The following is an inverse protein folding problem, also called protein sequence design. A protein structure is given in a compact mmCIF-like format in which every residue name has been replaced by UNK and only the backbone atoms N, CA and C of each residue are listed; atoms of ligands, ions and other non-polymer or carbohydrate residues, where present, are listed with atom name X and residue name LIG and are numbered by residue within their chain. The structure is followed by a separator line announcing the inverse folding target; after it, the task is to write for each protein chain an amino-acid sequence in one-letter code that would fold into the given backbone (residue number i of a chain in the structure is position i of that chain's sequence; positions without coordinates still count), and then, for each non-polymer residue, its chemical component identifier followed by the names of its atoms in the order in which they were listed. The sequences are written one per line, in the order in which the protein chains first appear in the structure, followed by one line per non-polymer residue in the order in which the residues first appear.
data_IF_238723111609
#
_entry.id   IF_238723111609
#
_cell.length_a   1.000
_cell.length_b   1.000
_cell.length_c   1.000
_cell.angle_alpha   90.00
_cell.angle_beta   90.00
_cell.angle_gamma   90.00
#
_symmetry.space_group_name_H-M   'P 1'
#
loop_
_entity.id
_entity.type
_entity.pdbx_description
1 polymer ?
#
# COMPACT_ATOMS: atom_id res chain seq x y z
N UNK A 1 -13.52 17.19 -4.97
CA UNK A 1 -11.99 16.39 -4.68
C UNK A 1 -12.24 15.25 -3.79
N UNK A 2 -12.07 13.87 -3.57
CA UNK A 2 -12.68 12.92 -2.79
C UNK A 2 -11.65 12.40 -2.38
N UNK A 3 -11.76 12.67 -0.77
CA UNK A 3 -10.68 12.23 0.11
C UNK A 3 -11.11 11.20 1.14
N UNK A 4 -10.27 9.95 1.20
CA UNK A 4 -10.62 9.06 1.83
C UNK A 4 -9.13 8.80 2.92
N UNK A 5 -9.17 8.31 3.90
CA UNK A 5 -8.74 7.95 4.87
C UNK A 5 -7.83 6.56 4.72
N UNK A 6 -6.35 6.70 5.09
CA UNK A 6 -5.56 4.97 4.56
C UNK A 6 -5.91 4.83 6.50
N UNK A 7 -5.91 3.60 6.81
CA UNK A 7 -5.66 2.89 7.94
C UNK A 7 -4.69 2.70 8.84
N UNK A 8 -4.39 2.84 9.48
CA UNK A 8 -3.13 2.47 10.40
C UNK A 8 -2.46 1.01 9.98
N UNK A 9 -1.38 0.11 9.71
CA UNK A 9 -0.90 -0.78 9.37
C UNK A 9 -1.86 -1.44 8.05
N UNK A 10 -2.22 -0.39 7.21
CA UNK A 10 -2.23 -1.00 5.66
C UNK A 10 -1.44 -1.66 5.04
N UNK A 11 -1.26 -2.87 3.86
CA UNK A 11 -0.47 -3.28 3.52
C UNK A 11 -0.99 -2.90 1.94
N UNK A 12 0.65 -2.94 0.86
CA UNK A 12 -0.13 -3.39 -0.19
C UNK A 12 -1.12 -4.23 -0.52
N UNK A 13 -1.58 -4.15 -1.84
CA UNK A 13 -2.95 -4.84 -2.41
C UNK A 13 -4.40 -4.71 -1.46
N UNK A 14 -4.10 -3.91 -0.74
CA UNK A 14 -5.06 -3.85 0.15
C UNK A 14 -6.16 -3.03 -0.58
N UNK A 15 -7.81 -3.31 -0.63
CA UNK A 15 -8.94 -2.95 -0.94
C UNK A 15 -9.48 -2.46 -0.40
N UNK A 16 -9.69 -0.70 -0.39
CA UNK A 16 -10.81 0.10 -0.06
C UNK A 16 -11.34 0.69 -0.46
N UNK A 17 -12.83 0.60 0.22
CA UNK A 17 -14.02 0.94 -1.20
C UNK A 17 -14.96 2.01 -0.43
N UNK A 18 -14.97 2.62 -1.42
CA UNK A 18 -15.67 3.92 -1.90
C UNK A 18 -16.71 3.82 -2.21
N UNK A 19 -18.32 3.41 -1.30
CA UNK A 19 -19.69 3.46 -1.68
C UNK A 19 -20.21 4.56 -2.57
N UNK A 20 -21.13 3.77 -3.44
CA UNK A 20 -21.86 4.98 -4.67
C UNK A 20 -20.76 5.77 -5.43
N UNK A 21 -19.29 5.43 -5.34
CA UNK A 21 -18.73 5.82 -6.20
C UNK A 21 -17.96 5.36 -7.74
N UNK A 22 -18.84 4.27 -8.05
CA UNK A 22 -18.13 3.66 -9.12
C UNK A 22 -19.43 4.51 -10.02
N UNK A 23 -19.12 3.21 -10.97
CA UNK A 23 -19.96 3.37 -12.52
C UNK A 23 -21.60 3.83 -12.10
N UNK A 24 -21.62 5.09 -12.33
CA UNK A 24 -23.33 5.98 -12.31
C UNK A 24 -24.58 4.39 -13.05
N UNK A 25 -25.40 4.88 -12.52
CA UNK A 25 -26.53 3.70 -12.76
C UNK A 25 -27.66 4.09 -12.03
N UNK A 26 -28.87 2.96 -11.95
CA UNK A 26 -30.24 3.45 -10.94
C UNK A 26 -29.61 2.62 -9.76
N UNK A 27 -28.43 2.07 -9.60
CA UNK A 27 -28.06 1.97 -8.12
C UNK A 27 -26.73 2.04 -8.49
N UNK A 28 -26.16 3.29 -8.18
CA UNK A 28 -24.75 3.27 -8.73
C UNK A 28 -23.42 2.23 -8.15
N UNK A 29 -22.43 1.97 -8.65
CA UNK A 29 -21.60 0.88 -8.44
C UNK A 29 -20.98 1.62 -6.87
N UNK A 30 -19.65 0.76 -6.72
CA UNK A 30 -18.51 1.45 -6.12
C UNK A 30 -17.26 1.28 -6.57
N UNK A 31 -16.49 2.29 -5.94
CA UNK A 31 -14.80 2.47 -6.31
C UNK A 31 -14.32 1.35 -5.62
N UNK A 32 -12.82 0.62 -5.89
CA UNK A 32 -12.15 0.19 -4.97
C UNK A 32 -11.00 0.79 -5.78
N UNK A 33 -10.30 1.32 -4.15
CA UNK A 33 -8.67 1.75 -4.46
C UNK A 33 -7.86 0.69 -3.36
N UNK A 34 -6.95 0.13 -4.66
CA UNK A 34 -6.22 -1.19 -4.38
C UNK A 34 -4.75 0.05 -4.05
N UNK A 35 -4.18 -0.53 -2.92
CA UNK A 35 -3.08 0.25 -2.12
C UNK A 35 -1.80 -0.41 -3.14
N UNK A 36 -0.85 0.53 -3.63
CA UNK A 36 0.14 0.63 -4.33
C UNK A 36 1.54 1.20 -3.13
N UNK A 37 2.81 0.23 -2.58
CA UNK A 37 3.80 0.26 -1.80
C UNK A 37 4.43 0.80 -2.96
N UNK A 38 4.76 2.21 -2.80
CA UNK A 38 5.99 2.67 -3.63
C UNK A 38 7.07 3.10 -2.73
N UNK A 39 8.25 3.45 -2.92
CA UNK A 39 9.41 3.77 -2.62
C UNK A 39 10.25 4.39 -3.17
N UNK A 40 10.58 5.84 -2.45
CA UNK A 40 11.25 6.75 -2.66
C UNK A 40 12.53 6.28 -3.08
N UNK A 41 13.43 6.41 -4.10
CA UNK A 41 14.58 6.26 -4.63
C UNK A 41 16.04 6.29 -3.53
N UNK A 42 16.85 5.97 -3.08
CA UNK A 42 17.54 5.93 -1.66
C UNK A 42 18.92 6.80 -2.68
N UNK A 43 18.70 7.72 -3.33
CA UNK A 43 19.85 8.34 -4.15
C UNK A 43 21.21 9.07 -2.96
N UNK A 44 20.84 9.46 -2.42
CA UNK A 44 21.96 10.41 -0.97
C UNK A 44 22.22 9.24 0.08
N UNK A 45 23.43 9.32 0.41
CA UNK A 45 24.15 8.75 1.33
C UNK A 45 23.04 8.89 3.00
N UNK A 46 22.47 9.82 3.18
CA UNK A 46 21.20 9.67 4.55
C UNK A 46 20.53 8.98 4.15
N UNK A 47 19.28 9.10 3.04
CA UNK A 47 18.61 8.02 2.18
C UNK A 47 18.85 6.33 2.42
N UNK A 48 20.37 6.37 2.18
CA UNK A 48 20.58 5.00 2.18
C UNK A 48 20.84 4.60 3.65
N UNK A 49 21.54 5.34 4.22
CA UNK A 49 21.49 4.94 5.95
C UNK A 49 20.07 4.73 6.72
N UNK A 50 19.26 5.24 6.18
CA UNK A 50 17.70 5.31 6.77
C UNK A 50 17.28 3.51 6.72
N UNK A 51 17.60 3.75 5.29
CA UNK A 51 17.03 2.20 4.95
C UNK A 51 17.60 1.23 5.23
N UNK A 52 19.10 1.12 5.48
CA UNK A 52 19.99 0.53 5.91
C UNK A 52 19.52 0.32 7.90
N UNK A 53 18.83 1.38 8.58
CA UNK A 53 18.11 0.88 9.78
C UNK A 53 17.84 0.29 9.76
N UNK A 54 16.62 0.93 9.31
CA UNK A 54 14.68 0.10 9.13
C UNK A 54 15.38 -1.37 9.01
N UNK A 55 16.25 -1.87 7.97
CA UNK A 55 16.25 -3.35 7.84
C UNK A 55 17.01 -3.92 8.68
N UNK A 56 17.94 -3.61 9.77
CA UNK A 56 18.25 -3.82 10.71
C UNK A 56 17.13 -3.65 11.70
N UNK A 57 16.69 -2.80 12.35
CA UNK A 57 15.48 -2.74 13.37
C UNK A 57 14.39 -3.59 13.09
N UNK A 58 13.59 -3.23 12.10
CA UNK A 58 12.70 -4.12 11.67
C UNK A 58 13.20 -5.84 11.05
N UNK A 59 12.80 -6.43 12.06
CA UNK A 59 12.70 -7.68 11.57
C UNK A 59 11.52 -8.96 11.03
N UNK A 60 11.22 -8.01 9.77
CA UNK A 60 10.46 -8.43 9.11
C UNK A 60 11.44 -9.40 7.90
N UNK A 61 10.41 -10.41 7.85
CA UNK A 61 10.92 -11.03 6.26
C UNK A 61 9.66 -10.63 5.31
N UNK A 62 9.62 -9.94 4.25
CA UNK A 62 8.53 -9.64 3.50
C UNK A 62 8.24 -11.24 2.25
N UNK A 63 9.32 -12.64 2.56
CA UNK A 63 9.21 -13.32 1.80
C UNK A 63 8.64 -14.72 3.07
N UNK A 64 8.68 -14.52 4.05
CA UNK A 64 7.92 -15.57 4.85
C UNK A 64 6.45 -15.91 4.26
N UNK A 65 5.53 -15.11 4.13
CA UNK A 65 4.12 -15.43 3.62
C UNK A 65 4.25 -15.84 1.90
N UNK A 66 5.13 -15.68 1.17
CA UNK A 66 5.37 -16.00 -0.45
C UNK A 66 5.04 -17.50 -1.05
N UNK A 67 4.35 -18.11 -0.44
CA UNK A 67 3.98 -18.97 -1.71
C UNK A 67 4.11 -18.04 -2.90
N UNK A 68 5.27 -18.65 -3.61
CA UNK A 68 5.82 -18.06 -4.96
C UNK A 68 4.90 -18.57 -5.76
N UNK A 69 4.06 -18.08 -6.75
CA UNK A 69 3.38 -18.33 -7.60
C UNK A 69 2.14 -19.96 -7.95
N UNK A 70 1.03 -19.77 -7.26
CA UNK A 70 0.22 -20.58 -8.07
C UNK A 70 -0.76 -19.55 -8.65
#
# INVERSE_FOLDING_TARGET
ELQMSVPPGSQGGRKLRLKGRGIPGPTPGDLYVVLDVVLPPATSDAAKALYEQMARELAFDPRAGGEGGR
#
